data_IF_119140709597
#
_entry.id   IF_119140709597
#
_cell.length_a   1.000
_cell.length_b   1.000
_cell.length_c   1.000
_cell.angle_alpha   90.00
_cell.angle_beta   90.00
_cell.angle_gamma   90.00
#
_symmetry.space_group_name_H-M   'P 1'
#
loop_
_entity.id
_entity.type
_entity.pdbx_description
1 polymer ?
#
# COMPACT_ATOMS: atom_id res chain seq x y z
N UNK A 1 -9.57 23.49 22.36
CA UNK A 1 -8.06 23.70 21.44
C UNK A 1 -6.72 22.68 21.88
N UNK A 2 -6.52 22.30 21.05
CA UNK A 2 -5.08 21.37 21.19
C UNK A 2 -3.91 21.54 20.38
N UNK A 3 -3.11 21.21 20.41
CA UNK A 3 -1.81 21.61 19.50
C UNK A 3 -1.34 19.83 19.98
N UNK A 4 -0.54 19.34 18.40
CA UNK A 4 -0.25 18.39 17.79
C UNK A 4 0.86 18.80 16.80
N UNK A 5 1.78 17.56 16.79
CA UNK A 5 2.86 17.47 15.99
C UNK A 5 3.07 16.23 15.43
N UNK A 6 3.68 15.80 14.25
CA UNK A 6 3.85 14.55 13.57
C UNK A 6 5.09 14.60 12.66
N UNK A 7 5.42 13.66 12.55
CA UNK A 7 6.90 13.57 11.88
C UNK A 7 6.53 13.53 10.27
N UNK A 8 7.19 13.71 8.90
CA UNK A 8 7.11 13.42 7.73
C UNK A 8 8.85 13.26 7.76
N UNK A 9 9.39 11.69 7.42
CA UNK A 9 10.52 11.35 7.29
C UNK A 9 11.11 12.07 5.32
N UNK A 10 12.12 12.91 5.43
CA UNK A 10 12.62 13.22 4.25
C UNK A 10 12.45 12.25 2.83
N UNK A 11 12.70 10.55 3.22
CA UNK A 11 12.48 9.75 1.78
C UNK A 11 11.09 9.88 1.76
N UNK A 12 10.27 10.26 2.26
CA UNK A 12 8.57 10.10 1.93
C UNK A 12 8.30 11.82 0.67
N UNK A 13 9.81 12.41 0.71
CA UNK A 13 9.10 13.60 -0.37
C UNK A 13 9.83 13.16 -1.77
N UNK A 14 10.06 11.98 -1.67
CA UNK A 14 10.64 11.57 -3.31
C UNK A 14 9.63 11.27 -4.13
N UNK A 15 9.87 11.72 -5.61
CA UNK A 15 9.14 11.43 -6.48
C UNK A 15 8.82 10.20 -7.43
N UNK A 16 8.85 8.91 -6.69
CA UNK A 16 8.94 7.59 -6.85
C UNK A 16 7.73 7.03 -7.22
N UNK A 17 7.48 5.45 -8.21
CA UNK A 17 6.83 4.42 -8.15
C UNK A 17 7.07 3.89 -6.82
N UNK A 18 5.69 3.83 -5.59
CA UNK A 18 5.46 2.63 -4.87
C UNK A 18 4.47 1.89 -4.80
N UNK A 19 5.03 0.86 -3.64
CA UNK A 19 3.75 0.32 -3.28
C UNK A 19 3.56 0.43 -1.78
N UNK A 20 2.70 -0.14 -0.82
CA UNK A 20 2.82 0.15 0.60
C UNK A 20 1.77 -0.60 1.09
N UNK A 21 1.88 -0.65 2.62
CA UNK A 21 1.20 -1.00 3.61
C UNK A 21 1.07 -0.37 4.47
N UNK A 22 -0.57 0.15 4.94
CA UNK A 22 -1.04 0.90 5.95
C UNK A 22 -1.28 -0.30 7.50
N UNK A 23 -0.94 -0.42 8.19
CA UNK A 23 -1.04 -0.96 9.57
C UNK A 23 -1.57 -0.09 10.45
N UNK A 24 -3.32 -0.20 10.58
CA UNK A 24 -3.95 0.39 11.42
C UNK A 24 -3.73 -0.22 13.18
N UNK A 25 -2.98 -0.06 14.56
CA UNK A 25 -3.74 -0.33 15.15
C UNK A 25 -4.45 0.14 16.12
N UNK A 26 -5.28 -1.09 17.09
CA UNK A 26 -6.12 0.13 18.03
C UNK A 26 -5.39 0.03 18.91
N UNK A 27 -5.43 1.05 19.55
CA UNK A 27 -5.14 1.81 20.91
C UNK A 27 -5.50 0.72 22.47
N UNK A 28 -6.30 0.79 22.36
CA UNK A 28 -7.16 -0.27 23.40
C UNK A 28 -7.32 -1.60 23.23
N UNK A 29 -7.00 -2.01 22.00
CA UNK A 29 -6.79 -3.75 21.60
C UNK A 29 -5.51 -4.38 20.94
N UNK A 30 -5.37 -5.33 20.91
CA UNK A 30 -4.53 -5.94 19.93
C UNK A 30 -4.81 -6.03 18.61
N UNK A 31 -6.39 -5.26 18.00
CA UNK A 31 -6.74 -5.66 16.49
C UNK A 31 -5.94 -4.73 15.75
N UNK A 32 -5.25 -5.73 14.63
CA UNK A 32 -4.80 -4.62 13.39
C UNK A 32 -5.61 -4.66 12.37
N UNK A 33 -5.43 -3.80 11.61
CA UNK A 33 -6.00 -3.39 10.38
C UNK A 33 -5.03 -3.47 9.26
N UNK A 34 -5.07 -4.07 8.13
CA UNK A 34 -4.12 -4.16 6.99
C UNK A 34 -4.76 -3.75 6.05
N UNK A 35 -4.02 -2.71 5.16
CA UNK A 35 -4.88 -2.48 3.57
C UNK A 35 -2.89 -2.02 2.65
N UNK A 36 -3.13 -3.08 1.63
CA UNK A 36 -2.49 -2.63 0.85
C UNK A 36 -2.50 -1.56 -0.40
N UNK A 37 -1.72 -0.88 -0.72
CA UNK A 37 -2.05 0.09 -2.22
C UNK A 37 -0.72 0.53 -2.47
N UNK A 38 -1.00 1.25 -3.63
CA UNK A 38 0.08 1.66 -4.60
C UNK A 38 0.05 3.54 -4.86
N UNK A 39 0.78 3.77 -5.24
CA UNK A 39 0.89 5.27 -5.75
C UNK A 39 0.62 4.62 -7.04
N UNK A 40 -0.98 6.09 -7.94
CA UNK A 40 -1.06 5.75 -8.80
C UNK A 40 -1.20 7.14 -9.64
N UNK A 41 -2.41 7.68 -10.52
CA UNK A 41 -2.12 9.01 -11.41
C UNK A 41 -2.09 9.89 -10.62
N UNK A 42 -1.34 10.45 -10.12
CA UNK A 42 -0.33 11.57 -9.52
C UNK A 42 -0.88 12.47 -10.75
N UNK A 43 -1.32 13.60 -10.28
CA UNK A 43 -1.64 14.86 -11.52
C UNK A 43 0.12 16.03 -11.17
N UNK A 44 0.15 16.45 -12.12
CA UNK A 44 1.58 17.07 -12.04
C UNK A 44 1.38 18.21 -10.93
N UNK A 45 2.49 17.92 -9.99
CA UNK A 45 2.98 18.91 -8.74
C UNK A 45 2.37 18.28 -7.48
N UNK A 46 1.79 17.03 -7.64
CA UNK A 46 1.84 16.16 -6.14
C UNK A 46 2.95 15.25 -5.71
N UNK A 47 3.02 15.14 -4.54
CA UNK A 47 4.22 14.31 -3.86
C UNK A 47 3.48 13.06 -4.09
N UNK A 48 3.89 11.45 -4.96
CA UNK A 48 3.11 10.80 -4.94
C UNK A 48 2.60 9.66 -3.55
N UNK A 49 3.83 9.59 -3.23
CA UNK A 49 3.99 8.96 -1.43
C UNK A 49 3.18 9.71 -1.00
N UNK A 50 3.12 10.92 -0.32
CA UNK A 50 2.31 11.87 0.37
C UNK A 50 1.02 11.89 0.21
N UNK A 51 0.58 12.46 -1.30
CA UNK A 51 -0.58 12.23 -1.02
C UNK A 51 -1.23 11.34 -1.86
N UNK A 52 -1.25 10.03 -1.95
CA UNK A 52 -1.46 8.84 -2.09
C UNK A 52 -1.97 8.26 -0.40
N UNK A 53 -0.79 8.21 0.39
CA UNK A 53 -1.20 8.06 1.63
C UNK A 53 -1.86 9.05 2.38
N UNK A 54 -1.93 10.17 2.13
CA UNK A 54 -2.66 11.29 2.72
C UNK A 54 -3.89 11.38 2.43
N UNK A 55 -4.14 10.59 1.09
CA UNK A 55 -5.68 10.25 0.46
C UNK A 55 -6.88 9.27 1.85
N UNK A 56 -6.25 8.62 1.92
CA UNK A 56 -6.51 7.28 2.90
C UNK A 56 -7.24 8.11 4.02
N UNK A 57 -6.81 9.39 4.76
CA UNK A 57 -7.42 9.88 5.51
C UNK A 57 -8.07 11.24 5.77
N UNK A 58 -8.39 11.50 3.99
CA UNK A 58 -9.36 12.26 3.80
C UNK A 58 -10.49 12.03 3.93
N UNK A 59 -11.17 13.09 4.26
CA UNK A 59 -12.80 12.66 4.01
C UNK A 59 -13.80 12.97 2.50
N UNK A 60 -12.97 12.93 1.80
CA UNK A 60 -13.06 12.41 0.40
C UNK A 60 -13.73 11.37 0.00
N UNK A 61 -14.80 10.92 -0.05
CA UNK A 61 -15.41 9.56 0.00
C UNK A 61 -14.77 8.88 -1.54
N UNK A 62 -14.79 9.78 -2.34
CA UNK A 62 -13.91 9.10 -3.88
C UNK A 62 -12.70 8.27 -3.50
N UNK A 63 -11.40 8.79 -2.53
CA UNK A 63 -10.04 8.69 -2.67
C UNK A 63 -9.96 8.23 -1.00
N UNK A 64 -10.98 7.66 0.18
CA UNK A 64 -10.21 7.46 0.93
C UNK A 64 -10.93 6.29 1.91
N UNK A 65 -10.18 5.44 0.83
CA UNK A 65 -10.47 3.68 0.49
C UNK A 65 -10.50 2.80 1.58
N UNK A 66 -9.42 3.47 2.71
CA UNK A 66 -9.12 2.95 3.94
C UNK A 66 -10.19 3.83 5.24
N UNK A 67 -9.92 4.74 5.13
CA UNK A 67 -11.59 5.59 6.13
C UNK A 67 -13.08 4.96 5.64
N UNK A 68 -12.94 5.02 4.83
CA UNK A 68 -14.21 4.57 4.21
C UNK A 68 -14.69 3.09 4.82
N UNK A 69 -13.72 2.26 5.26
CA UNK A 69 -14.04 0.86 6.06
C UNK A 69 -13.87 1.06 7.47
N UNK A 70 -13.24 1.86 8.13
CA UNK A 70 -12.95 2.68 9.11
C UNK A 70 -13.97 3.33 9.88
N UNK A 71 -14.98 2.83 10.92
CA UNK A 71 -15.58 3.69 11.34
C UNK A 71 -15.63 4.44 12.34
N UNK A 72 -13.86 4.71 13.09
CA UNK A 72 -13.71 5.55 14.55
C UNK A 72 -12.07 5.72 13.95
N UNK A 73 -11.71 6.05 12.93
CA UNK A 73 -10.32 6.08 12.80
C UNK A 73 -9.25 7.01 13.87
N UNK A 74 -9.91 7.79 14.62
CA UNK A 74 -9.31 8.00 15.96
C UNK A 74 -8.91 7.43 16.91
N UNK A 75 -9.31 6.02 17.04
CA UNK A 75 -9.21 4.88 17.97
C UNK A 75 -7.71 4.05 17.22
N UNK A 76 -7.42 4.29 16.59
CA UNK A 76 -6.07 3.83 15.50
C UNK A 76 -4.71 4.95 15.76
N UNK A 77 -3.61 4.11 15.77
CA UNK A 77 -2.74 4.88 15.51
C UNK A 77 -2.10 3.70 14.02
N UNK A 78 -1.70 4.41 13.35
CA UNK A 78 -1.08 4.18 11.27
C UNK A 78 0.30 4.19 11.63
N UNK A 79 0.83 3.00 11.56
CA UNK A 79 1.96 2.96 10.27
C UNK A 79 2.11 2.99 8.96
N UNK A 80 2.85 3.32 8.21
CA UNK A 80 2.81 2.77 6.61
C UNK A 80 4.78 2.60 6.70
N UNK A 81 4.30 1.22 5.64
CA UNK A 81 5.37 0.79 5.33
C UNK A 81 5.04 0.86 3.84
N UNK A 82 6.70 1.14 2.76
CA UNK A 82 6.71 1.29 1.49
C UNK A 82 7.96 1.09 1.01
N UNK A 83 7.86 0.19 -0.49
CA UNK A 83 9.17 0.67 -0.97
C UNK A 83 9.00 1.42 -2.51
N UNK A 84 9.84 1.50 -3.06
CA UNK A 84 10.03 2.49 -3.97
C UNK A 84 10.44 1.50 -5.00
N UNK A 85 10.26 1.99 -6.52
CA UNK A 85 10.26 0.80 -7.53
C UNK A 85 10.62 1.97 -8.95
N UNK A 86 11.73 2.51 -8.47
CA UNK A 86 12.30 3.90 -9.97
C UNK A 86 11.33 5.02 -9.70
N UNK A 87 11.44 6.37 -10.54
CA UNK A 87 11.58 7.24 -10.66
C UNK A 87 10.00 7.43 -11.54
N UNK A 88 8.87 8.44 -10.48
CA UNK A 88 7.62 8.17 -11.44
C UNK A 88 7.84 9.71 -12.59
N UNK A 89 7.52 9.09 -13.75
CA UNK A 89 7.84 9.76 -14.83
C UNK A 89 6.17 10.14 -15.67
N UNK A 90 5.53 11.00 -16.23
CA UNK A 90 4.41 11.07 -16.41
C UNK A 90 4.61 10.14 -18.23
N UNK A 91 5.07 10.46 -18.58
CA UNK A 91 6.05 9.78 -19.97
C UNK A 91 6.24 8.59 -20.21
N UNK A 92 5.83 7.90 -18.83
CA UNK A 92 6.32 6.32 -18.54
C UNK A 92 5.17 5.75 -17.87
N UNK A 93 4.00 6.65 -17.89
CA UNK A 93 3.45 6.66 -16.51
C UNK A 93 2.22 5.27 -17.02
N UNK A 94 1.80 5.26 -18.48
CA UNK A 94 1.03 4.10 -18.81
C UNK A 94 1.51 2.24 -18.78
N UNK A 95 3.06 2.39 -19.16
CA UNK A 95 4.13 1.35 -19.26
C UNK A 95 4.40 0.71 -17.67
N UNK A 96 4.57 2.06 -16.42
CA UNK A 96 4.78 1.24 -15.50
C UNK A 96 3.55 1.19 -14.51
N UNK A 97 2.65 1.76 -15.24
CA UNK A 97 1.03 1.52 -14.28
C UNK A 97 0.93 -0.44 -14.29
N UNK A 98 1.27 -1.48 -15.57
CA UNK A 98 1.02 -2.39 -15.34
C UNK A 98 1.91 -3.27 -14.49
N UNK A 99 3.28 -2.62 -14.36
CA UNK A 99 4.35 -2.84 -13.30
C UNK A 99 3.95 -2.93 -11.78
N UNK A 100 3.62 -1.55 -11.53
CA UNK A 100 3.35 -0.88 -10.44
C UNK A 100 1.80 -1.60 -9.83
N UNK A 101 0.75 -2.13 -11.04
CA UNK A 101 -0.44 -2.83 -10.72
C UNK A 101 0.31 -4.62 -10.00
N UNK A 102 1.58 -4.92 -11.10
CA UNK A 102 1.82 -6.39 -10.06
C UNK A 102 2.61 -6.31 -8.77
N UNK A 103 3.27 -5.17 -8.93
CA UNK A 103 4.18 -5.25 -7.33
C UNK A 103 2.75 -4.69 -6.18
N UNK A 104 1.65 -4.27 -6.52
CA UNK A 104 0.94 -4.12 -5.67
C UNK A 104 -0.06 -5.58 -5.47
N UNK A 105 0.09 -6.27 -6.60
CA UNK A 105 -0.08 -7.74 -6.14
C UNK A 105 0.00 -9.01 -5.54
N UNK A 106 1.52 -8.77 -5.92
CA UNK A 106 2.64 -9.41 -5.19
C UNK A 106 2.78 -9.40 -3.91
N UNK A 107 2.73 -8.00 -3.87
CA UNK A 107 2.94 -7.65 -1.87
C UNK A 107 1.79 -7.85 -1.56
N UNK A 108 0.29 -7.30 -1.98
CA UNK A 108 -0.69 -8.62 -1.22
C UNK A 108 -0.83 -9.62 -1.23
N UNK A 109 -0.52 -10.65 -2.03
CA UNK A 109 -0.38 -11.75 -1.97
C UNK A 109 0.88 -12.48 -0.53
N UNK A 110 1.68 -11.71 -0.37
CA UNK A 110 2.97 -12.13 0.79
C UNK A 110 2.20 -11.82 2.00
N UNK A 111 0.97 -10.49 2.08
CA UNK A 111 0.65 -9.99 2.96
C UNK A 111 -0.40 -11.21 3.51
N UNK A 112 -1.19 -11.77 2.61
CA UNK A 112 -2.26 -12.61 3.01
C UNK A 112 -1.30 -13.96 3.46
N UNK A 113 -0.23 -14.09 2.99
CA UNK A 113 0.45 -15.90 3.34
C UNK A 113 1.04 -15.36 5.09
N UNK A 114 1.36 -14.11 5.32
CA UNK A 114 1.43 -13.85 6.54
C UNK A 114 0.61 -13.73 7.26
N UNK A 115 -0.42 -13.06 6.90
CA UNK A 115 -1.99 -12.96 7.91
C UNK A 115 -2.57 -14.18 8.45
N UNK A 116 -2.19 -15.30 7.68
CA UNK A 116 -2.69 -16.53 7.91
C UNK A 116 -2.17 -17.13 9.46
N UNK A 117 -1.05 -16.34 10.27
CA UNK A 117 -0.54 -17.20 11.26
C UNK A 117 -0.97 -15.91 12.60
N UNK A 118 -1.55 -15.04 12.05
CA UNK A 118 -1.91 -13.66 12.88
C UNK A 118 -3.26 -13.56 13.49
N UNK A 119 -3.76 -13.95 14.64
CA UNK A 119 -4.99 -13.25 15.22
C UNK A 119 -5.54 -12.02 15.65
N UNK A 120 -6.49 -11.69 15.81
CA UNK A 120 -6.88 -10.32 15.72
C UNK A 120 -6.54 -9.22 14.54
N UNK A 121 -7.08 -10.20 13.47
CA UNK A 121 -6.38 -9.27 12.32
C UNK A 121 -7.68 -9.00 11.08
N UNK A 122 -7.90 -7.51 10.69
CA UNK A 122 -8.80 -7.28 9.36
C UNK A 122 -8.10 -6.92 8.17
N UNK A 123 -8.20 -7.64 7.00
CA UNK A 123 -7.42 -6.96 5.67
C UNK A 123 -8.74 -6.81 5.02
N UNK A 124 -8.57 -5.65 5.08
CA UNK A 124 -9.50 -4.61 4.11
C UNK A 124 -9.49 -4.66 2.47
N UNK A 125 -8.60 -5.73 1.60
CA UNK A 125 -8.80 -5.44 0.40
C UNK A 125 -7.92 -6.88 0.09
N UNK A 126 -8.51 -7.79 0.18
CA UNK A 126 -7.53 -9.20 -0.25
C UNK A 126 -7.86 -9.33 -1.84
N UNK A 127 -6.55 -9.74 -2.69
CA UNK A 127 -6.59 -9.93 -3.54
C UNK A 127 -7.03 -11.17 -3.97
N UNK A 128 -8.29 -10.90 -4.39
CA UNK A 128 -9.25 -12.59 -4.69
C UNK A 128 -8.70 -13.50 -6.28
N UNK A 129 -7.74 -13.05 -7.15
CA UNK A 129 -7.34 -13.59 -7.97
C UNK A 129 -8.34 -14.73 -9.19
N UNK A 130 -9.41 -13.64 -9.27
CA UNK A 130 -11.01 -14.02 -9.74
C UNK A 130 -10.75 -13.84 -11.77
N UNK A 131 -11.29 -14.64 -12.29
CA UNK A 131 -11.25 -14.48 -13.81
C UNK A 131 -10.10 -13.92 -14.57
N UNK A 132 -8.93 -14.34 -14.20
CA UNK A 132 -7.65 -14.23 -14.82
C UNK A 132 -7.28 -15.52 -15.24
N UNK A 133 -6.99 -15.78 -16.87
CA UNK A 133 -6.47 -17.06 -17.29
C UNK A 133 -4.98 -17.59 -16.57
N UNK A 134 -4.67 -18.34 -17.16
CA UNK A 134 -3.22 -19.15 -16.17
C UNK A 134 -2.20 -18.54 -17.64
N UNK A 135 -2.58 -17.76 -18.76
CA UNK A 135 -1.18 -17.37 -19.28
C UNK A 135 -1.55 -15.78 -18.91
N UNK A 136 -2.32 -15.20 -19.02
CA UNK A 136 -2.42 -13.68 -18.36
C UNK A 136 -1.34 -13.49 -17.19
N UNK A 137 -1.46 -14.41 -15.65
CA UNK A 137 -1.02 -14.53 -15.00
C UNK A 137 0.44 -15.20 -15.04
N UNK A 138 0.89 -15.70 -15.51
CA UNK A 138 2.29 -16.13 -16.52
C UNK A 138 3.18 -14.89 -16.94
N UNK A 139 2.56 -14.21 -17.96
CA UNK A 139 2.71 -12.97 -18.27
C UNK A 139 2.71 -12.02 -16.90
N UNK A 140 1.76 -11.42 -16.22
CA UNK A 140 2.47 -10.91 -15.23
C UNK A 140 3.52 -11.17 -14.45
N UNK A 141 3.77 -12.87 -14.08
CA UNK A 141 4.89 -12.53 -13.23
C UNK A 141 5.61 -12.37 -13.93
N UNK A 142 6.05 -12.10 -15.42
CA UNK A 142 7.59 -12.06 -16.01
C UNK A 142 7.42 -10.61 -15.77
N UNK A 143 6.51 -10.13 -15.51
CA UNK A 143 6.92 -7.92 -15.28
C UNK A 143 7.61 -7.47 -14.07
N UNK A 144 7.90 -8.59 -13.30
CA UNK A 144 9.16 -8.63 -11.79
C UNK A 144 9.81 -9.41 -11.52
N UNK A 145 11.19 -8.61 -11.74
CA UNK A 145 12.28 -9.37 -11.34
C UNK A 145 12.82 -9.58 -9.72
N UNK A 146 13.22 -10.85 -9.67
CA UNK A 146 13.47 -11.64 -8.55
C UNK A 146 14.14 -10.92 -7.41
N UNK A 147 14.63 -9.32 -7.73
CA UNK A 147 15.22 -8.49 -6.41
C UNK A 147 13.98 -7.75 -6.07
N UNK A 148 13.04 -7.09 -6.91
CA UNK A 148 11.76 -6.89 -6.87
C UNK A 148 11.04 -7.59 -5.84
N UNK A 149 10.77 -9.00 -6.33
CA UNK A 149 10.38 -9.88 -5.28
C UNK A 149 10.84 -10.08 -3.90
N UNK A 150 11.97 -10.39 -3.72
CA UNK A 150 12.48 -10.12 -2.86
C UNK A 150 12.36 -9.22 -2.05
N UNK A 151 12.28 -7.53 -2.39
CA UNK A 151 11.96 -6.40 -1.67
C UNK A 151 10.87 -6.62 -1.14
N UNK A 152 9.62 -7.00 -1.93
CA UNK A 152 8.17 -6.92 -1.61
C UNK A 152 8.28 -7.75 -0.77
N UNK A 153 8.77 -8.98 -0.16
CA UNK A 153 8.92 -10.02 0.97
C UNK A 153 9.19 -9.46 1.93
N UNK A 154 10.83 -9.15 2.17
CA UNK A 154 11.04 -7.91 3.30
C UNK A 154 10.14 -6.76 3.48
N UNK A 155 9.34 -6.45 2.39
CA UNK A 155 8.58 -5.30 3.19
C UNK A 155 7.37 -6.17 3.50
N UNK A 156 6.69 -6.55 2.86
CA UNK A 156 5.72 -7.81 3.82
C UNK A 156 5.88 -8.12 5.25
N UNK A 157 7.42 -8.97 5.41
CA UNK A 157 7.85 -9.06 6.96
C UNK A 157 7.78 -8.10 7.42
N UNK A 158 7.97 -6.82 7.35
CA UNK A 158 8.50 -5.60 8.16
C UNK A 158 7.04 -5.54 8.22
N UNK A 159 5.71 -5.42 7.41
CA UNK A 159 4.90 -4.97 7.95
C UNK A 159 3.75 -5.78 8.85
N UNK A 160 4.06 -7.02 9.25
CA UNK A 160 3.40 -8.23 9.66
C UNK A 160 4.25 -8.69 11.02
N UNK A 161 5.01 -8.09 11.48
CA UNK A 161 5.91 -8.25 13.12
C UNK A 161 4.65 -7.18 13.45
#
# INVERSE_FOLDING_TARGET
MQIFEFEIPAHTTRREWAVYVIVARQNTTNNKIFYVGKVGDNRDGCNPIISRIGNHFSHNKIHSQLRNKISETTLFDYKVYYATFGQYKIETQNTDKEKVNELERQLNRYIQQNLQTLDNIEFLNPYKAVGVSKKKENDRQQLLTEDERKKLKELADRATI
#
